data_IF_189992529783
#
_entry.id   IF_189992529783
#
_cell.length_a   1.000
_cell.length_b   1.000
_cell.length_c   1.000
_cell.angle_alpha   90.00
_cell.angle_beta   90.00
_cell.angle_gamma   90.00
#
_symmetry.space_group_name_H-M   'P 1'
#
loop_
_entity.id
_entity.type
_entity.pdbx_description
1 polymer ?
#
# COMPACT_ATOMS: atom_id res chain seq x y z
N UNK A 1 -18.39 -4.53 -24.88
CA UNK A 1 -18.00 -4.06 -23.15
C UNK A 1 -18.29 -5.13 -22.26
N UNK A 2 -17.11 -5.22 -21.47
CA UNK A 2 -17.10 -6.54 -20.61
C UNK A 2 -17.94 -6.29 -19.41
N UNK A 3 -18.50 -7.11 -19.17
CA UNK A 3 -19.42 -7.02 -17.50
C UNK A 3 -18.66 -7.18 -15.96
N UNK A 4 -17.34 -7.08 -16.40
CA UNK A 4 -16.43 -6.78 -15.62
C UNK A 4 -16.25 -5.04 -15.45
N UNK A 5 -16.75 -4.20 -16.62
CA UNK A 5 -16.13 -2.68 -16.59
C UNK A 5 -17.36 -2.03 -15.89
N UNK A 6 -18.57 -3.39 -15.87
CA UNK A 6 -20.07 -2.24 -15.31
C UNK A 6 -19.87 -2.24 -14.13
N UNK A 7 -19.10 -3.91 -13.41
CA UNK A 7 -19.15 -3.53 -11.70
C UNK A 7 -18.25 -2.55 -11.29
N UNK A 8 -17.58 -2.08 -11.52
CA UNK A 8 -16.49 -1.00 -10.97
C UNK A 8 -17.23 0.20 -10.64
N UNK A 9 -18.00 0.49 -11.41
CA UNK A 9 -18.84 1.92 -11.65
C UNK A 9 -19.75 1.79 -10.85
N UNK A 10 -20.32 0.92 -9.99
CA UNK A 10 -21.48 0.83 -8.91
C UNK A 10 -21.19 0.44 -7.88
N UNK A 11 -19.87 0.37 -7.31
CA UNK A 11 -19.68 0.48 -5.79
C UNK A 11 -20.39 0.92 -4.53
N UNK A 12 -21.70 0.47 -4.04
CA UNK A 12 -22.45 1.05 -3.40
C UNK A 12 -21.44 1.58 -1.80
N UNK A 13 -21.85 2.27 -1.65
CA UNK A 13 -21.12 2.85 0.00
C UNK A 13 -21.94 1.88 0.83
N UNK A 14 -22.89 0.85 1.08
CA UNK A 14 -22.80 -0.14 1.82
C UNK A 14 -21.73 -0.81 2.05
N UNK A 15 -20.76 -1.30 1.19
CA UNK A 15 -19.48 -1.83 1.18
C UNK A 15 -18.45 -1.18 1.83
N UNK A 16 -18.83 0.49 1.90
CA UNK A 16 -17.80 0.65 3.15
C UNK A 16 -17.80 0.88 4.69
N UNK A 17 -16.63 0.13 5.43
CA UNK A 17 -17.25 0.12 6.91
C UNK A 17 -17.06 1.39 7.56
N UNK A 18 -18.15 1.53 8.75
CA UNK A 18 -18.63 2.56 9.52
C UNK A 18 -17.02 2.77 10.12
N UNK A 19 -16.43 3.55 10.30
CA UNK A 19 -15.00 4.29 11.10
C UNK A 19 -14.66 3.72 12.53
N UNK A 20 -15.96 3.21 12.71
CA UNK A 20 -15.47 2.68 14.28
C UNK A 20 -15.08 1.00 14.50
N UNK A 21 -15.21 0.20 13.02
CA UNK A 21 -14.63 -0.67 13.23
C UNK A 21 -13.23 -0.72 12.68
N UNK A 22 -12.64 -1.59 13.46
CA UNK A 22 -11.46 -1.91 13.39
C UNK A 22 -11.01 -2.62 11.73
N UNK A 23 -9.98 -2.26 11.19
CA UNK A 23 -9.83 -3.20 9.76
C UNK A 23 -9.44 -4.49 9.60
N UNK A 24 -9.08 -5.19 10.98
CA UNK A 24 -9.15 -6.86 11.18
C UNK A 24 -10.37 -7.21 11.43
N UNK A 25 -11.21 -6.52 11.47
CA UNK A 25 -12.91 -7.20 11.37
C UNK A 25 -13.91 -6.80 9.97
N UNK A 26 -13.27 -6.32 9.01
CA UNK A 26 -13.46 -5.61 7.81
C UNK A 26 -13.79 -7.42 7.04
N UNK A 27 -14.41 -7.77 5.89
CA UNK A 27 -14.45 -8.77 5.17
C UNK A 27 -13.79 -8.74 3.96
N UNK A 28 -13.17 -9.56 3.88
CA UNK A 28 -12.55 -9.44 2.02
C UNK A 28 -12.91 -8.83 0.92
N UNK A 29 -13.94 -8.62 1.19
CA UNK A 29 -14.69 -7.82 0.14
C UNK A 29 -14.67 -5.77 0.69
N UNK A 30 -14.70 -5.62 1.78
CA UNK A 30 -14.97 -4.60 2.50
C UNK A 30 -13.15 -4.11 2.21
N UNK A 31 -12.81 -4.71 2.17
CA UNK A 31 -10.69 -4.74 2.83
C UNK A 31 -10.43 -4.00 1.31
N UNK A 32 -10.92 -5.06 0.29
CA UNK A 32 -10.70 -4.32 -1.07
C UNK A 32 -10.67 -2.97 -1.09
N UNK A 33 -11.85 -2.69 -0.87
CA UNK A 33 -12.50 -1.26 -0.70
C UNK A 33 -12.34 -0.54 -0.10
N UNK A 34 -11.90 -0.50 0.95
CA UNK A 34 -11.44 0.30 2.43
C UNK A 34 -10.51 0.97 2.19
N UNK A 35 -9.27 -0.45 2.35
CA UNK A 35 -7.65 0.26 2.02
C UNK A 35 -7.32 1.08 0.96
N UNK A 36 -8.78 0.97 0.04
CA UNK A 36 -8.44 2.35 -1.21
C UNK A 36 -9.22 3.20 -1.00
N UNK A 37 -10.29 3.44 -0.26
CA UNK A 37 -10.44 4.54 0.03
C UNK A 37 -10.31 5.29 1.68
N UNK A 38 -9.61 4.82 2.59
CA UNK A 38 -9.45 4.85 3.68
C UNK A 38 -9.27 6.21 4.14
N UNK A 39 -9.06 7.33 3.78
CA UNK A 39 -9.42 8.78 3.60
C UNK A 39 -11.01 9.11 4.19
N UNK A 40 -11.69 8.08 3.27
CA UNK A 40 -13.65 8.36 3.22
C UNK A 40 -13.89 7.65 4.84
N UNK A 41 -13.16 7.24 5.54
CA UNK A 41 -13.33 6.18 6.38
C UNK A 41 -13.17 6.93 7.70
N UNK A 42 -11.94 6.97 7.71
CA UNK A 42 -11.59 7.94 9.20
C UNK A 42 -10.49 9.16 8.51
N UNK A 43 -10.60 10.31 9.82
CA UNK A 43 -9.80 11.18 9.62
C UNK A 43 -8.58 11.08 9.12
N UNK A 44 -8.01 11.86 7.79
CA UNK A 44 -6.33 11.82 7.77
C UNK A 44 -5.42 12.76 7.45
N UNK A 45 -4.42 12.81 7.60
CA UNK A 45 -3.79 14.12 7.25
C UNK A 45 -3.35 14.24 5.92
N UNK A 46 -3.28 14.66 5.17
CA UNK A 46 -2.42 14.89 3.60
C UNK A 46 -1.08 15.06 3.72
N UNK A 47 -0.18 14.32 3.02
CA UNK A 47 0.93 14.69 3.02
C UNK A 47 1.04 15.36 1.95
N UNK A 48 1.63 15.94 0.89
CA UNK A 48 2.04 16.05 -0.39
C UNK A 48 3.06 15.74 -1.08
N UNK A 49 2.78 15.42 -2.34
CA UNK A 49 4.36 15.01 -3.29
C UNK A 49 5.63 16.73 -2.98
N UNK A 50 6.55 16.24 -3.25
CA UNK A 50 7.67 17.11 -3.62
C UNK A 50 7.22 17.74 -5.01
N UNK A 51 7.42 19.06 -5.08
CA UNK A 51 6.99 20.20 -6.54
C UNK A 51 8.18 18.96 -7.75
N UNK A 52 9.08 18.43 -7.46
CA UNK A 52 9.92 18.23 -8.45
C UNK A 52 10.47 16.23 -8.40
N UNK A 53 9.34 16.32 -7.75
CA UNK A 53 8.96 14.14 -7.77
C UNK A 53 9.61 13.46 -9.28
N UNK A 54 10.47 13.13 -9.09
CA UNK A 54 10.86 11.90 -10.36
C UNK A 54 10.32 10.84 -10.43
N UNK A 55 9.42 10.40 -11.89
CA UNK A 55 9.28 9.39 -12.45
C UNK A 55 10.60 8.15 -12.63
N UNK A 56 9.65 7.19 -12.03
CA UNK A 56 10.72 6.21 -12.51
C UNK A 56 10.17 5.91 -13.98
N UNK A 57 11.09 5.25 -15.08
CA UNK A 57 11.12 4.29 -16.30
C UNK A 57 11.09 3.21 -15.82
N UNK A 58 10.47 2.33 -16.85
CA UNK A 58 9.84 1.25 -17.17
C UNK A 58 11.09 1.12 -17.92
N UNK A 59 12.08 -0.12 -17.36
CA UNK A 59 13.35 -0.54 -17.60
C UNK A 59 12.85 -0.92 -19.39
N UNK A 60 13.91 -0.65 -20.04
CA UNK A 60 14.36 -1.45 -21.33
C UNK A 60 13.54 -2.42 -21.48
N UNK A 61 14.09 -3.73 -21.06
CA UNK A 61 13.82 -4.84 -20.86
C UNK A 61 13.35 -5.83 -19.47
N UNK A 62 11.63 -5.65 -19.72
CA UNK A 62 11.13 -6.13 -18.59
C UNK A 62 10.62 -7.81 -18.37
N UNK A 63 10.28 -7.77 -17.31
CA UNK A 63 10.86 -9.31 -17.14
C UNK A 63 9.43 -9.91 -16.77
N UNK A 64 9.60 -11.12 -17.36
CA UNK A 64 8.35 -11.90 -16.96
C UNK A 64 8.23 -13.22 -15.75
N UNK A 65 8.57 -13.13 -14.76
CA UNK A 65 8.59 -14.73 -13.38
C UNK A 65 8.01 -15.55 -14.03
N UNK A 66 8.62 -16.87 -14.17
CA UNK A 66 7.75 -17.90 -14.29
C UNK A 66 8.39 -19.16 -13.12
N UNK A 67 7.58 -19.80 -12.43
CA UNK A 67 8.14 -20.58 -11.86
C UNK A 67 7.14 -22.22 -11.18
N UNK A 68 7.72 -22.85 -10.75
CA UNK A 68 7.10 -23.87 -10.02
C UNK A 68 6.16 -23.62 -8.61
N UNK A 69 5.61 -23.94 -8.59
CA UNK A 69 5.04 -24.43 -6.66
C UNK A 69 3.93 -25.40 -6.42
N UNK A 70 4.21 -26.03 -5.35
CA UNK A 70 3.36 -27.45 -5.53
C UNK A 70 3.21 -28.41 -6.68
N UNK A 71 3.96 -28.16 -7.41
CA UNK A 71 4.38 -28.65 -8.72
C UNK A 71 2.50 -27.98 -10.03
N UNK A 72 2.58 -26.98 -9.75
CA UNK A 72 1.93 -26.15 -10.35
C UNK A 72 2.64 -25.16 -11.43
N UNK A 73 2.50 -24.35 -12.57
CA UNK A 73 3.17 -23.84 -13.13
C UNK A 73 2.54 -22.30 -12.81
N UNK A 74 3.32 -21.29 -12.31
CA UNK A 74 2.80 -20.05 -11.81
C UNK A 74 3.56 -18.66 -12.35
N UNK A 75 2.66 -17.94 -12.31
CA UNK A 75 3.30 -16.37 -12.87
C UNK A 75 3.26 -15.76 -11.56
N UNK A 76 3.36 -14.50 -11.96
CA UNK A 76 2.70 -12.87 -11.14
C UNK A 76 1.44 -12.76 -11.35
N UNK A 77 0.56 -13.01 -12.51
CA UNK A 77 -0.47 -12.79 -12.28
C UNK A 77 -1.33 -13.88 -11.77
N UNK A 78 -1.11 -15.30 -11.98
CA UNK A 78 -1.62 -16.42 -10.89
C UNK A 78 -1.60 -16.06 -9.77
N UNK A 79 -0.42 -15.40 -9.36
CA UNK A 79 -0.13 -15.64 -7.72
C UNK A 79 -0.57 -14.77 -7.12
N UNK A 80 -1.11 -13.61 -8.00
CA UNK A 80 -1.73 -12.04 -7.34
C UNK A 80 -3.02 -12.78 -7.39
N UNK A 81 -3.91 -13.15 -8.24
CA UNK A 81 -4.61 -13.60 -8.40
C UNK A 81 -5.52 -14.95 -6.97
N UNK A 82 -4.73 -15.80 -6.81
CA UNK A 82 -4.70 -16.62 -5.92
C UNK A 82 -4.25 -15.89 -4.60
N UNK A 83 -3.89 -15.41 -4.33
CA UNK A 83 -2.96 -14.92 -2.28
C UNK A 83 -4.14 -13.86 -2.63
N UNK A 84 -4.80 -12.61 -3.50
CA UNK A 84 -5.14 -11.07 -3.38
C UNK A 84 -4.54 -10.35 -3.49
N UNK A 85 -3.21 -10.74 -3.91
CA UNK A 85 -2.61 -9.48 -4.24
C UNK A 85 -3.05 -8.26 -4.97
N UNK A 86 -2.88 -6.97 -3.88
CA UNK A 86 -3.51 -5.53 -5.00
C UNK A 86 -2.55 -5.47 -5.79
N UNK A 87 -1.35 -5.79 -5.59
CA UNK A 87 -0.20 -5.37 -6.97
C UNK A 87 1.37 -5.45 -6.39
N UNK A 88 2.22 -5.30 -7.62
CA UNK A 88 3.77 -5.78 -7.36
C UNK A 88 4.02 -4.74 -8.09
N UNK A 89 5.47 -4.60 -7.10
CA UNK A 89 6.38 -3.56 -8.34
C UNK A 89 7.72 -4.04 -8.14
N UNK A 90 8.77 -4.94 -9.13
CA UNK A 90 10.02 -5.11 -9.08
C UNK A 90 10.72 -3.40 -10.06
N UNK A 91 11.62 -2.85 -9.09
CA UNK A 91 12.79 -2.20 -9.05
C UNK A 91 13.77 -2.65 -8.76
N UNK A 92 14.92 -2.27 -10.42
CA UNK A 92 15.93 -2.32 -10.14
C UNK A 92 16.71 -1.13 -10.58
N UNK A 93 18.15 -0.84 -10.02
CA UNK A 93 18.76 0.13 -10.44
C UNK A 93 17.92 1.77 -10.66
N UNK A 94 16.87 1.75 -10.31
CA UNK A 94 16.08 3.07 -10.25
C UNK A 94 14.94 2.93 -11.66
N UNK A 95 15.07 1.91 -12.48
CA UNK A 95 13.63 1.27 -13.27
C UNK A 95 12.53 0.25 -12.92
N UNK A 96 11.86 0.21 -13.14
CA UNK A 96 10.61 -0.18 -13.42
C UNK A 96 10.65 -1.66 -14.15
N UNK A 97 11.28 -2.99 -13.54
CA UNK A 97 11.33 -4.22 -14.07
C UNK A 97 10.20 -4.67 -14.56
N UNK A 98 9.31 -5.11 -13.41
CA UNK A 98 7.71 -5.37 -13.54
C UNK A 98 6.78 -4.35 -12.77
N UNK A 99 5.71 -4.09 -12.97
CA UNK A 99 4.82 -4.15 -12.26
C UNK A 99 3.15 -3.93 -12.96
N UNK A 100 2.19 -4.75 -11.79
CA UNK A 100 1.45 -5.22 -11.72
C UNK A 100 0.23 -4.98 -10.81
N UNK A 101 -1.28 -4.53 -10.95
CA UNK A 101 -2.05 -4.32 -10.39
C UNK A 101 -3.28 -5.06 -10.23
N UNK A 102 -3.59 -5.88 -9.47
CA UNK A 102 -4.94 -6.57 -9.02
C UNK A 102 -5.85 -5.93 -8.31
N UNK A 103 -7.31 -6.34 -8.09
CA UNK A 103 -7.90 -5.84 -7.42
C UNK A 103 -8.57 -4.30 -7.36
N UNK A 104 -8.69 -3.74 -8.80
CA UNK A 104 -9.17 -2.68 -9.07
C UNK A 104 -7.91 -1.49 -8.47
N UNK A 105 -7.09 -1.87 -8.46
CA UNK A 105 -6.03 -0.86 -8.46
C UNK A 105 -5.34 0.18 -9.70
N UNK A 106 -5.16 1.23 -9.61
CA UNK A 106 -4.40 1.64 -10.84
C UNK A 106 -3.06 2.37 -10.53
N UNK A 107 -2.19 2.40 -11.14
CA UNK A 107 -0.80 3.12 -10.56
C UNK A 107 -0.72 4.16 -9.89
N UNK A 108 -1.85 4.89 -9.90
CA UNK A 108 -1.73 6.46 -9.16
C UNK A 108 -2.11 6.32 -8.11
N UNK A 109 -3.12 5.26 -7.36
CA UNK A 109 -3.61 4.91 -6.50
C UNK A 109 -2.71 4.72 -5.08
N UNK A 110 -3.36 5.51 -4.20
CA UNK A 110 -2.47 5.52 -3.07
C UNK A 110 -2.42 3.70 -2.16
N UNK A 111 -1.56 3.83 -1.45
CA UNK A 111 -1.54 2.33 -0.70
C UNK A 111 -1.62 2.32 0.44
N UNK A 112 -2.51 1.92 1.35
CA UNK A 112 -2.24 1.38 2.82
C UNK A 112 -1.52 0.65 2.87
N UNK A 113 -0.71 1.18 3.42
CA UNK A 113 0.77 0.23 3.72
C UNK A 113 1.00 -0.66 5.51
N UNK A 114 0.28 -0.04 5.89
CA UNK A 114 0.04 -0.57 6.92
C UNK A 114 1.20 -0.30 7.95
N UNK A 115 1.87 -1.11 8.84
CA UNK A 115 3.26 -1.56 9.72
C UNK A 115 4.29 -0.86 8.77
N UNK A 116 4.31 -1.20 7.44
CA UNK A 116 5.83 -0.19 6.70
C UNK A 116 5.74 0.98 6.61
N UNK A 117 4.87 2.05 7.16
CA UNK A 117 4.91 3.04 7.76
C UNK A 117 5.95 3.31 9.28
N UNK A 118 6.00 2.56 9.87
CA UNK A 118 7.08 2.36 10.53
C UNK A 118 8.53 2.74 10.27
N UNK A 119 9.02 2.18 8.98
CA UNK A 119 10.19 2.23 8.31
C UNK A 119 10.22 3.03 8.00
N UNK A 120 9.29 4.76 7.59
CA UNK A 120 9.24 5.97 6.91
C UNK A 120 9.68 6.93 8.08
N UNK A 121 9.08 6.08 9.54
CA UNK A 121 8.98 6.92 10.39
C UNK A 121 10.77 6.99 11.10
N UNK A 122 11.19 5.85 10.85
CA UNK A 122 12.22 5.05 11.67
C UNK A 122 13.67 6.32 10.16
N UNK A 123 13.31 6.42 9.70
CA UNK A 123 14.15 7.44 8.35
C UNK A 123 14.18 8.65 8.82
N UNK A 124 12.83 9.15 9.50
CA UNK A 124 12.96 10.47 9.66
C UNK A 124 13.57 10.56 11.00
N UNK A 125 13.23 9.34 11.61
CA UNK A 125 13.95 9.56 13.11
C UNK A 125 15.59 9.96 13.05
N UNK A 126 16.13 8.78 11.98
CA UNK A 126 17.59 8.66 11.98
C UNK A 126 18.07 9.94 10.96
N UNK A 127 17.26 10.65 10.53
CA UNK A 127 17.66 12.07 9.71
C UNK A 127 17.75 13.19 10.99
N UNK A 128 16.81 13.43 11.46
CA UNK A 128 17.02 14.42 12.73
C UNK A 128 17.72 14.16 13.46
N UNK A 129 18.10 12.55 13.89
CA UNK A 129 19.52 12.45 14.68
C UNK A 129 20.87 13.09 14.12
N UNK A 130 20.79 12.40 12.54
CA UNK A 130 21.97 12.84 11.40
C UNK A 130 22.06 14.64 11.79
N UNK A 131 21.19 15.18 11.44
CA UNK A 131 20.58 16.98 11.55
C UNK A 131 21.53 17.53 12.94
N UNK A 132 21.85 16.68 14.27
CA UNK A 132 22.15 16.80 15.08
C UNK A 132 20.86 17.53 16.14
N UNK A 133 19.72 17.34 15.92
CA UNK A 133 18.27 16.52 16.44
C UNK A 133 18.54 15.88 17.56
N UNK A 134 19.16 16.95 18.75
CA UNK A 134 19.24 15.73 20.27
C UNK A 134 18.16 15.12 20.78
N UNK A 135 18.18 13.93 20.76
CA UNK A 135 17.36 12.75 21.56
C UNK A 135 16.72 13.98 22.92
N UNK A 136 15.44 13.83 22.92
CA UNK A 136 14.66 14.36 23.85
C UNK A 136 13.41 13.16 24.31
N UNK A 137 13.90 11.90 23.93
CA UNK A 137 13.08 10.72 23.67
C UNK A 137 13.12 9.68 24.95
N UNK A 138 14.12 10.07 26.29
CA UNK A 138 13.67 9.72 27.37
C UNK A 138 12.26 10.52 28.19
N UNK A 139 11.36 10.37 27.41
CA UNK A 139 10.56 10.17 28.11
C UNK A 139 9.67 9.05 29.47
N UNK A 140 10.48 9.40 30.33
CA UNK A 140 10.02 8.09 31.58
C UNK A 140 8.58 7.63 31.19
N UNK A 141 8.58 6.26 30.78
CA UNK A 141 7.32 4.94 30.97
C UNK A 141 7.19 5.11 32.47
N UNK A 142 6.17 5.70 33.04
CA UNK A 142 5.81 6.00 34.45
C UNK A 142 6.27 7.30 35.38
N UNK A 143 5.43 8.11 35.28
CA UNK A 143 5.06 8.76 36.39
C UNK A 143 3.76 8.83 36.57
N UNK A 144 3.06 8.10 37.57
CA UNK A 144 1.48 8.00 37.80
C UNK A 144 1.75 9.34 38.50
N UNK A 145 0.62 10.23 38.05
CA UNK A 145 -0.16 11.23 38.63
C UNK A 145 -0.99 10.85 40.04
N UNK A 146 -1.02 11.13 41.26
CA UNK A 146 -1.93 10.51 42.29
C UNK A 146 -3.22 11.63 41.67
#
# INVERSE_FOLDING_TARGET
>A
MSRKETMIKNVSYDLLPAGGVTSLNWTPEQQVIAFHRRSEIHPVRKIGSASGASSMPLALHQISPHWIWNGDAMDVDRNMDEERVSGVLVVREGEVLLERYGLGRAPEDRWDTQSVTKSVAGILVGAAIHDGGSESHAAKAGTRIE
#
